data_IF_414801571144
#
_entry.id   IF_414801571144
#
_cell.length_a   1.000
_cell.length_b   1.000
_cell.length_c   1.000
_cell.angle_alpha   90.00
_cell.angle_beta   90.00
_cell.angle_gamma   90.00
#
_symmetry.space_group_name_H-M   'P 1'
#
loop_
_entity.id
_entity.type
_entity.pdbx_description
1 polymer ?
#
# COMPACT_ATOMS: atom_id res chain seq x y z
N UNK A 1 -27.73 -23.89 1.33
CA UNK A 1 -26.51 -23.72 1.47
C UNK A 1 -26.13 -23.66 3.06
N UNK A 2 -25.35 -24.69 3.96
CA UNK A 2 -24.81 -24.36 4.86
C UNK A 2 -24.17 -22.64 4.96
N UNK A 3 -24.92 -21.84 6.54
CA UNK A 3 -23.48 -20.53 6.38
C UNK A 3 -22.46 -21.00 6.99
N UNK A 4 -21.12 -20.49 5.74
CA UNK A 4 -20.15 -20.61 6.09
C UNK A 4 -19.65 -20.35 7.23
N UNK A 5 -18.64 -21.12 8.20
CA UNK A 5 -18.28 -21.15 9.16
C UNK A 5 -18.01 -19.96 9.57
N UNK A 6 -18.59 -19.48 10.91
CA UNK A 6 -18.44 -18.03 11.27
C UNK A 6 -17.17 -17.93 12.29
N UNK A 7 -16.45 -16.80 11.37
CA UNK A 7 -14.66 -16.36 11.76
C UNK A 7 -15.61 -15.63 13.09
N UNK A 8 -15.21 -15.83 14.18
CA UNK A 8 -15.37 -15.26 15.31
C UNK A 8 -15.51 -13.50 15.51
N UNK A 9 -15.99 -12.69 15.91
CA UNK A 9 -16.04 -11.66 15.22
C UNK A 9 -14.55 -10.82 16.25
N UNK A 10 -13.70 -9.94 15.39
CA UNK A 10 -12.71 -9.28 15.85
C UNK A 10 -12.82 -8.50 16.93
N UNK A 11 -12.10 -8.58 17.95
CA UNK A 11 -11.47 -7.91 18.91
C UNK A 11 -11.77 -6.06 18.30
N UNK A 12 -12.38 -5.30 19.01
CA UNK A 12 -12.59 -3.95 18.73
C UNK A 12 -11.00 -3.42 18.52
N UNK A 13 -9.74 -4.05 19.27
CA UNK A 13 -7.99 -3.26 18.76
C UNK A 13 -8.12 -3.65 17.54
N UNK A 14 -8.23 -5.17 17.40
CA UNK A 14 -7.90 -5.92 16.32
C UNK A 14 -8.55 -5.03 14.82
N UNK A 15 -9.65 -5.23 15.01
CA UNK A 15 -10.71 -4.30 13.93
C UNK A 15 -9.99 -2.72 13.92
N UNK A 16 -9.88 -2.31 14.83
CA UNK A 16 -9.42 -0.87 14.23
C UNK A 16 -7.68 -0.79 13.93
N UNK A 17 -6.92 -1.88 14.30
CA UNK A 17 -5.73 -1.90 13.67
C UNK A 17 -5.84 -2.65 12.40
N UNK A 18 -6.39 -3.22 11.76
CA UNK A 18 -6.63 -3.52 10.38
C UNK A 18 -7.03 -2.38 9.84
N UNK A 19 -7.89 -2.01 10.08
CA UNK A 19 -8.73 -0.52 9.51
C UNK A 19 -7.88 0.28 9.14
N UNK A 20 -6.58 0.98 10.16
CA UNK A 20 -5.61 1.73 9.84
C UNK A 20 -4.62 0.80 9.07
N UNK A 21 -4.20 -0.21 8.97
CA UNK A 21 -3.12 -0.81 7.83
C UNK A 21 -3.98 -0.83 6.48
N UNK A 22 -5.25 -1.26 6.20
CA UNK A 22 -5.93 -0.86 4.98
C UNK A 22 -5.97 0.43 4.89
N UNK A 23 -6.19 1.24 5.15
CA UNK A 23 -6.36 3.11 5.43
C UNK A 23 -4.95 3.21 4.82
N UNK A 24 -3.99 2.78 5.24
CA UNK A 24 -2.06 3.06 5.26
C UNK A 24 -1.78 2.34 3.87
N UNK A 25 -2.51 1.48 3.17
CA UNK A 25 -2.38 -0.23 2.40
C UNK A 25 -2.71 0.98 1.10
N UNK A 26 -3.85 1.74 1.29
CA UNK A 26 -4.88 2.18 0.37
C UNK A 26 -3.94 3.36 -0.37
N UNK A 27 -3.39 4.52 1.10
CA UNK A 27 -3.05 5.66 0.62
C UNK A 27 -1.22 5.28 0.15
N UNK A 28 -0.70 4.07 0.13
CA UNK A 28 0.56 4.35 -0.44
C UNK A 28 0.61 3.30 -1.86
N UNK A 29 -0.41 2.65 -2.13
CA UNK A 29 -0.77 2.39 -3.43
C UNK A 29 -1.06 3.63 -4.21
N UNK A 30 -2.00 4.41 -3.92
CA UNK A 30 -1.96 5.89 -4.80
C UNK A 30 -0.85 6.51 -5.04
N UNK A 31 -0.18 6.29 -4.25
CA UNK A 31 1.32 6.93 -4.38
C UNK A 31 2.29 6.27 -5.27
N UNK A 32 2.40 4.71 -4.84
CA UNK A 32 2.92 3.58 -6.15
C UNK A 32 2.43 3.93 -7.26
N UNK A 33 1.42 3.72 -7.92
CA UNK A 33 0.44 4.29 -8.87
C UNK A 33 0.58 5.47 -9.60
N UNK A 34 0.58 6.80 -8.63
CA UNK A 34 1.05 7.82 -9.25
C UNK A 34 2.31 7.76 -9.78
N UNK A 35 3.37 7.39 -8.71
CA UNK A 35 4.72 7.21 -9.05
C UNK A 35 5.31 6.40 -10.04
N UNK A 36 4.48 5.32 -10.46
CA UNK A 36 4.59 4.08 -11.85
C UNK A 36 4.12 5.26 -12.89
N UNK A 37 3.25 5.98 -12.79
CA UNK A 37 2.43 6.63 -14.17
C UNK A 37 2.85 7.84 -14.56
N UNK A 38 4.28 8.11 -13.99
CA UNK A 38 4.49 9.24 -14.21
C UNK A 38 5.60 9.32 -15.76
N UNK A 39 5.91 9.69 -16.61
CA UNK A 39 6.20 9.74 -17.92
C UNK A 39 7.01 10.01 -17.85
N UNK A 40 7.68 11.29 -16.74
CA UNK A 40 9.28 12.24 -16.90
C UNK A 40 9.74 12.22 -15.78
N UNK A 41 11.03 12.85 -15.20
CA UNK A 41 11.63 13.18 -13.89
C UNK A 41 10.96 13.84 -13.22
N UNK A 42 10.59 15.09 -14.14
CA UNK A 42 10.07 16.27 -13.55
C UNK A 42 8.50 15.45 -13.04
N UNK A 43 7.14 15.27 -13.80
CA UNK A 43 6.03 14.66 -13.20
C UNK A 43 6.53 13.64 -12.37
N UNK A 44 7.66 12.92 -12.51
CA UNK A 44 7.58 11.89 -11.26
C UNK A 44 8.20 13.17 -9.15
N UNK A 45 9.22 14.06 -9.83
CA UNK A 45 9.34 14.73 -8.24
C UNK A 45 8.04 15.23 -8.04
N UNK A 46 7.13 16.28 -8.81
CA UNK A 46 5.74 16.80 -8.86
C UNK A 46 5.14 15.42 -7.77
N UNK A 47 4.83 14.34 -8.10
CA UNK A 47 4.37 13.32 -7.56
C UNK A 47 4.85 13.02 -6.23
N UNK A 48 6.07 13.20 -5.97
CA UNK A 48 7.48 12.76 -5.09
C UNK A 48 6.41 14.06 -3.75
N UNK A 49 6.41 15.49 -4.33
CA UNK A 49 5.73 16.45 -3.33
C UNK A 49 4.67 16.26 -3.09
N UNK A 50 3.23 16.13 -3.74
CA UNK A 50 2.29 15.93 -3.42
C UNK A 50 2.22 14.62 -2.61
N UNK A 51 2.89 13.42 -2.85
CA UNK A 51 2.83 12.31 -1.57
C UNK A 51 3.78 12.95 -0.72
N UNK A 52 4.50 13.44 -0.45
CA UNK A 52 5.02 13.82 0.73
C UNK A 52 4.10 14.56 1.69
N UNK A 53 3.59 15.25 1.06
CA UNK A 53 2.33 16.24 2.03
C UNK A 53 1.55 15.28 2.54
N UNK A 54 0.86 14.62 1.18
CA UNK A 54 -0.45 13.61 1.79
C UNK A 54 -0.15 13.01 2.80
N UNK A 55 1.06 11.92 3.02
CA UNK A 55 1.84 11.63 3.83
C UNK A 55 2.24 12.30 5.05
N UNK A 56 2.61 13.21 4.88
CA UNK A 56 2.57 14.19 6.15
C UNK A 56 1.80 14.35 6.88
N UNK A 57 0.31 14.74 6.05
CA UNK A 57 -0.92 15.24 6.49
C UNK A 57 -1.40 14.17 7.39
N UNK A 58 -1.39 12.72 6.74
CA UNK A 58 -2.44 11.50 7.28
C UNK A 58 -1.23 10.57 8.29
N UNK A 59 -0.16 10.69 8.17
CA UNK A 59 0.48 9.60 8.93
C UNK A 59 1.88 10.52 9.87
N UNK A 60 1.61 11.71 10.00
CA UNK A 60 2.96 12.42 10.45
C UNK A 60 4.44 12.39 9.54
N UNK A 61 4.55 12.08 8.53
CA UNK A 61 5.49 12.10 7.50
C UNK A 61 5.48 10.88 6.38
N UNK A 62 6.47 10.74 5.90
CA UNK A 62 6.62 9.80 4.32
C UNK A 62 7.14 10.74 3.00
N UNK A 63 8.23 9.79 2.61
CA UNK A 63 8.17 9.52 1.10
C UNK A 63 7.95 8.75 0.21
N UNK A 64 7.80 8.96 -1.13
CA UNK A 64 7.86 8.12 -2.24
C UNK A 64 8.63 6.60 -1.85
N UNK A 65 9.90 7.03 -1.53
CA UNK A 65 10.59 5.65 -1.23
C UNK A 65 10.15 5.06 -0.06
N UNK A 66 9.82 5.69 1.07
CA UNK A 66 9.10 4.72 2.67
C UNK A 66 7.56 4.23 1.71
N UNK A 67 7.01 4.57 1.16
CA UNK A 67 5.72 3.94 0.68
C UNK A 67 6.53 2.83 0.11
N UNK A 68 7.04 2.77 -1.11
CA UNK A 68 7.43 1.70 -1.90
C UNK A 68 8.06 0.61 -1.31
N UNK A 69 8.94 1.13 -0.11
CA UNK A 69 9.56 -0.17 1.10
C UNK A 69 8.59 -0.80 1.45
N UNK A 70 7.19 0.14 2.11
CA UNK A 70 6.17 -0.31 3.27
C UNK A 70 5.25 -1.34 2.22
N UNK A 71 4.69 -1.16 1.25
CA UNK A 71 3.90 -1.58 0.03
C UNK A 71 4.79 -3.39 -0.29
N UNK A 72 5.93 -3.28 -0.66
CA UNK A 72 6.86 -3.94 -0.85
C UNK A 72 7.05 -5.11 0.52
N UNK A 73 7.02 -4.51 1.17
CA UNK A 73 7.33 -5.33 2.19
C UNK A 73 6.60 -6.57 3.48
N UNK A 74 6.87 -6.80 4.33
CA UNK A 74 5.76 -7.70 5.26
C UNK A 74 4.50 -6.98 5.73
N UNK A 75 4.35 -5.71 5.98
CA UNK A 75 3.16 -4.90 6.78
C UNK A 75 2.38 -4.62 5.76
N UNK A 76 3.25 -4.14 4.48
CA UNK A 76 2.12 -4.23 3.18
C UNK A 76 1.44 -5.49 2.35
N UNK A 77 2.34 -6.51 2.85
CA UNK A 77 1.62 -7.85 2.37
C UNK A 77 0.71 -8.24 3.32
N UNK A 78 0.52 -8.18 4.86
CA UNK A 78 -0.11 -8.53 5.49
C UNK A 78 -1.13 -7.76 5.68
N UNK A 79 -1.18 -6.36 5.30
CA UNK A 79 -2.27 -5.48 5.03
C UNK A 79 -3.22 -6.02 3.69
N UNK A 80 -2.50 -6.52 2.72
CA UNK A 80 -3.39 -7.18 1.51
C UNK A 80 -3.92 -8.33 1.64
N UNK A 81 -3.55 -9.41 2.55
CA UNK A 81 -3.82 -10.33 3.02
C UNK A 81 -5.22 -10.47 3.90
N UNK A 82 -4.82 -9.53 4.23
CA UNK A 82 -6.26 -9.22 5.40
C UNK A 82 -7.46 -8.64 4.55
N UNK A 83 -7.19 -8.15 3.45
CA UNK A 83 -8.46 -7.46 2.40
C UNK A 83 -8.86 -8.74 1.78
N UNK A 84 -7.83 -9.43 1.08
CA UNK A 84 -8.12 -10.92 0.32
C UNK A 84 -8.91 -11.44 1.41
N UNK A 85 -8.56 -11.75 2.59
CA UNK A 85 -9.50 -12.67 3.36
C UNK A 85 -10.61 -12.04 3.72
N UNK A 86 -10.91 -10.89 3.75
CA UNK A 86 -12.22 -10.65 3.83
C UNK A 86 -11.96 -9.94 5.50
N UNK A 87 -10.76 -9.61 6.09
CA UNK A 87 -10.99 -9.26 7.42
C UNK A 87 -11.40 -7.75 7.22
N UNK A 88 -11.17 -7.35 6.53
CA UNK A 88 -10.79 -5.84 6.64
C UNK A 88 -11.52 -5.05 5.32
N UNK A 89 -12.34 -4.24 4.90
CA UNK A 89 -13.31 -3.81 3.81
C UNK A 89 -12.14 -2.78 3.23
N UNK A 90 -11.62 -2.61 1.87
CA UNK A 90 -10.94 -1.17 1.56
C UNK A 90 -12.09 0.05 1.55
N UNK A 91 -11.02 0.76 2.24
CA UNK A 91 -11.68 2.35 1.80
C UNK A 91 -11.23 3.30 1.60
N UNK A 92 -12.14 3.96 0.44
CA UNK A 92 -11.45 5.22 -0.64
C UNK A 92 -11.98 4.73 -2.02
N UNK A 93 -10.74 5.44 -2.90
CA UNK A 93 -11.27 4.91 -4.75
C UNK A 93 -10.98 3.69 -5.32
N UNK A 94 -9.78 2.70 -4.45
CA UNK A 94 -9.21 1.63 -5.43
C UNK A 94 -9.91 0.72 -5.14
N UNK A 95 -9.94 -0.38 -6.19
CA UNK A 95 -10.47 -1.76 -6.07
C UNK A 95 -9.45 -2.81 -5.30
N UNK A 96 -9.93 -3.80 -5.08
CA UNK A 96 -8.93 -4.78 -4.66
C UNK A 96 -7.54 -5.39 -5.70
N UNK A 97 -8.20 -5.33 -6.88
CA UNK A 97 -7.53 -5.36 -8.09
C UNK A 97 -6.22 -4.79 -8.17
N UNK A 98 -6.57 -3.13 -8.41
CA UNK A 98 -5.61 -2.10 -8.23
C UNK A 98 -4.99 -1.88 -7.12
N UNK A 99 -5.41 -2.12 -5.94
CA UNK A 99 -4.11 -2.32 -5.22
C UNK A 99 -3.32 -3.67 -4.92
N UNK A 100 -3.83 -4.68 -5.65
CA UNK A 100 -2.99 -5.80 -5.90
C UNK A 100 -2.02 -5.35 -6.74
N UNK A 101 -2.16 -5.06 -7.81
CA UNK A 101 -1.05 -4.38 -9.15
C UNK A 101 -0.31 -3.36 -8.53
N UNK A 102 -0.88 -2.52 -7.60
CA UNK A 102 -0.15 -1.66 -7.02
C UNK A 102 1.13 -2.42 -5.97
N UNK A 103 0.57 -3.06 -5.50
CA UNK A 103 1.94 -4.09 -4.25
C UNK A 103 2.42 -4.85 -5.51
N UNK A 104 2.05 -5.42 -6.75
CA UNK A 104 3.18 -6.09 -7.45
C UNK A 104 4.15 -4.87 -7.99
N UNK A 105 3.32 -4.08 -8.53
CA UNK A 105 4.80 -2.56 -9.13
C UNK A 105 5.49 -2.63 -7.71
N UNK A 106 5.04 -2.30 -6.81
CA UNK A 106 6.19 -1.75 -5.40
C UNK A 106 6.73 -2.66 -5.45
N UNK A 107 6.86 -4.24 -5.76
CA UNK A 107 7.81 -5.27 -5.67
C UNK A 107 8.75 -5.03 -6.63
N UNK A 108 8.34 -4.85 -7.70
CA UNK A 108 9.00 -4.80 -9.09
C UNK A 108 10.29 -3.75 -8.99
N UNK A 109 9.86 -2.47 -8.65
CA UNK A 109 10.70 -1.70 -8.31
C UNK A 109 11.70 -1.53 -7.61
N UNK A 110 11.05 -2.35 -6.24
CA UNK A 110 12.02 -2.28 -4.74
C UNK A 110 13.06 -3.73 -5.54
N UNK A 111 12.53 -4.86 -6.17
CA UNK A 111 14.01 -5.99 -6.84
C UNK A 111 14.93 -5.03 -7.50
N UNK A 112 14.61 -4.27 -8.55
CA UNK A 112 14.89 -3.71 -9.17
C UNK A 112 16.31 -2.93 -8.30
N UNK A 113 15.77 -2.02 -7.83
CA UNK A 113 16.51 -0.90 -6.42
C UNK A 113 17.36 -1.84 -5.83
N UNK A 114 17.34 -2.77 -5.73
CA UNK A 114 18.05 -4.03 -5.13
C UNK A 114 19.92 -5.00 -6.01
N UNK A 115 18.56 -5.01 -7.33
CA UNK A 115 19.39 -5.41 -8.37
C UNK A 115 20.51 -4.68 -8.77
N UNK A 116 20.27 -3.47 -9.11
CA UNK A 116 21.27 -2.69 -8.87
C UNK A 116 22.27 -2.16 -8.11
N UNK A 117 21.78 -2.21 -6.86
CA UNK A 117 22.75 -2.39 -5.66
C UNK A 117 23.87 -2.94 -5.63
N UNK A 118 23.38 -4.15 -5.79
CA UNK A 118 24.11 -5.42 -6.35
C UNK A 118 25.15 -5.55 -7.51
N UNK A 119 25.10 -4.51 -8.07
CA UNK A 119 26.45 -4.18 -8.78
C UNK A 119 26.77 -3.09 -9.52
N UNK A 120 26.77 -2.10 -8.55
CA UNK A 120 27.58 -1.06 -7.95
C UNK A 120 28.62 -1.01 -6.67
#
# INVERSE_FOLDING_TARGET
>A
MPPEPNKPPLTPGKARRLRTEADKLAAFCLVVRAASAAPDQVAFAEVGRAASKALRASFGGGTITSAFEWVAGRAGQEALDSLVAGEVELTGPLTLEQVSDAVALAREAERLRKGDAALS
#
